data_IF_720693984452
#
_entry.id   IF_720693984452
#
_cell.length_a   1.000
_cell.length_b   1.000
_cell.length_c   1.000
_cell.angle_alpha   90.00
_cell.angle_beta   90.00
_cell.angle_gamma   90.00
#
_symmetry.space_group_name_H-M   'P 1'
#
loop_
_entity.id
_entity.type
_entity.pdbx_description
1 polymer ?
#
# COMPACT_ATOMS: atom_id res chain seq x y z
N UNK A 1 -8.80 -6.71 -13.73
CA UNK A 1 -7.79 -6.88 -14.73
C UNK A 1 -6.49 -7.06 -13.86
N UNK A 2 -6.23 -6.63 -12.27
CA UNK A 2 -5.68 -6.76 -10.84
C UNK A 2 -5.47 -8.02 -10.79
N UNK A 3 -6.53 -8.75 -10.66
CA UNK A 3 -6.63 -9.88 -10.07
C UNK A 3 -5.94 -11.50 -10.91
N UNK A 4 -5.72 -11.13 -12.54
CA UNK A 4 -5.12 -11.84 -13.51
C UNK A 4 -3.88 -12.02 -13.25
N UNK A 5 -2.97 -10.92 -13.16
CA UNK A 5 -1.57 -10.83 -12.45
C UNK A 5 -0.57 -11.93 -11.67
N UNK A 6 -1.55 -12.80 -10.58
CA UNK A 6 -1.24 -13.08 -9.34
C UNK A 6 -1.38 -14.79 -9.32
N UNK A 7 -1.51 -15.10 -10.91
CA UNK A 7 -1.62 -16.56 -11.72
C UNK A 7 -0.33 -17.12 -11.82
N UNK A 8 -0.04 -18.23 -11.47
CA UNK A 8 0.70 -19.24 -12.12
C UNK A 8 0.75 -19.55 -13.48
N UNK A 9 1.85 -19.32 -14.30
CA UNK A 9 2.21 -19.50 -15.47
C UNK A 9 1.12 -20.72 -16.64
N UNK A 10 1.32 -22.05 -14.82
CA UNK A 10 0.59 -23.66 -15.26
C UNK A 10 -0.71 -23.10 -15.42
N UNK A 11 -1.55 -21.67 -14.83
CA UNK A 11 -2.77 -21.46 -14.69
C UNK A 11 -3.27 -19.77 -15.46
N UNK A 12 -2.08 -19.38 -15.70
CA UNK A 12 -2.21 -18.09 -16.80
C UNK A 12 -2.69 -18.71 -17.75
N UNK A 13 -1.99 -19.89 -18.62
CA UNK A 13 -2.01 -20.24 -20.03
C UNK A 13 -3.57 -20.73 -20.29
N UNK A 14 -4.28 -20.80 -19.12
CA UNK A 14 -5.23 -21.29 -18.99
C UNK A 14 -6.37 -20.03 -18.76
N UNK A 15 -5.54 -18.82 -18.87
CA UNK A 15 -6.42 -17.60 -18.83
C UNK A 15 -6.29 -17.00 -19.60
N UNK A 16 -5.13 -16.58 -20.18
CA UNK A 16 -4.71 -15.50 -21.38
C UNK A 16 -5.40 -15.97 -22.88
N UNK A 17 -5.58 -15.00 -23.42
CA UNK A 17 -6.71 -15.33 -24.57
C UNK A 17 -5.32 -15.49 -25.58
N UNK A 18 -4.54 -16.56 -25.72
CA UNK A 18 -4.23 -17.36 -27.26
C UNK A 18 -5.19 -17.13 -28.22
N UNK A 19 -5.49 -16.46 -29.34
CA UNK A 19 -6.21 -16.49 -30.35
C UNK A 19 -6.27 -18.14 -31.11
N UNK A 20 -6.90 -18.54 -30.46
CA UNK A 20 -6.89 -20.57 -30.68
C UNK A 20 -7.07 -21.50 -29.62
N UNK A 21 -6.94 -20.80 -28.14
CA UNK A 21 -7.15 -21.70 -27.03
C UNK A 21 -8.37 -21.17 -26.36
N UNK A 22 -8.92 -22.50 -26.59
CA UNK A 22 -10.77 -22.52 -25.59
C UNK A 22 -10.43 -23.55 -24.24
N UNK A 23 -10.90 -22.70 -23.40
CA UNK A 23 -10.80 -23.79 -22.11
C UNK A 23 -11.57 -24.24 -22.76
N UNK A 24 -11.74 -25.81 -21.83
CA UNK A 24 -13.37 -26.51 -22.48
C UNK A 24 -14.04 -26.10 -20.94
N UNK A 25 -15.02 -25.28 -20.82
CA UNK A 25 -15.95 -24.96 -19.84
C UNK A 25 -17.15 -25.60 -19.84
N UNK A 26 -17.07 -26.36 -18.23
CA UNK A 26 -18.48 -27.11 -18.08
C UNK A 26 -19.40 -26.30 -17.77
N UNK A 27 -20.80 -27.06 -18.65
CA UNK A 27 -21.94 -25.50 -18.19
C UNK A 27 -22.87 -26.78 -17.11
N UNK A 28 -23.14 -25.78 -15.86
CA UNK A 28 -23.87 -26.78 -14.64
C UNK A 28 -25.36 -26.71 -15.31
N UNK A 29 -26.36 -26.26 -13.90
CA UNK A 29 -27.46 -26.50 -14.06
C UNK A 29 -28.11 -25.18 -14.65
N UNK A 30 -28.92 -25.45 -15.90
CA UNK A 30 -30.07 -24.13 -16.19
C UNK A 30 -30.77 -23.59 -15.18
N UNK A 31 -30.46 -22.04 -15.20
CA UNK A 31 -31.39 -21.32 -14.14
C UNK A 31 -31.86 -19.80 -14.49
N UNK A 32 -33.05 -19.45 -15.14
CA UNK A 32 -33.17 -19.43 -16.53
C UNK A 32 -33.16 -17.86 -15.87
N UNK A 33 -32.49 -16.54 -16.68
CA UNK A 33 -32.16 -15.59 -16.84
C UNK A 33 -31.20 -15.30 -15.31
N UNK A 34 -30.23 -16.10 -15.18
CA UNK A 34 -29.69 -16.27 -13.63
C UNK A 34 -30.87 -15.80 -12.49
N UNK A 35 -31.77 -16.04 -12.72
CA UNK A 35 -32.64 -16.04 -11.54
C UNK A 35 -33.26 -14.50 -11.50
N UNK A 36 -32.69 -13.45 -12.22
CA UNK A 36 -33.49 -12.62 -12.12
C UNK A 36 -34.49 -12.30 -12.39
N UNK A 37 -35.48 -11.17 -11.44
CA UNK A 37 -36.93 -11.12 -11.46
C UNK A 37 -37.98 -10.56 -12.72
N UNK A 38 -36.81 -10.25 -13.29
CA UNK A 38 -37.16 -9.73 -14.80
C UNK A 38 -35.98 -9.40 -16.10
N UNK A 39 -36.56 -9.63 -17.25
CA UNK A 39 -35.49 -10.46 -18.45
C UNK A 39 -34.95 -8.75 -18.62
N UNK A 40 -32.98 -9.37 -18.60
CA UNK A 40 -32.14 -8.17 -18.86
C UNK A 40 -32.38 -7.60 -20.20
N UNK A 41 -32.13 -6.49 -20.32
CA UNK A 41 -32.47 -5.60 -21.48
C UNK A 41 -31.54 -6.10 -22.85
N UNK A 42 -31.23 -5.81 -24.48
CA UNK A 42 -30.52 -6.25 -25.14
C UNK A 42 -29.63 -6.19 -25.13
N UNK A 43 -28.83 -5.34 -24.26
CA UNK A 43 -26.83 -5.24 -23.87
C UNK A 43 -26.86 -5.62 -22.67
N UNK A 44 -27.43 -6.18 -22.29
CA UNK A 44 -26.90 -6.39 -20.92
C UNK A 44 -26.64 -8.01 -21.36
N UNK A 45 -26.05 -8.49 -19.86
CA UNK A 45 -25.53 -10.26 -19.50
C UNK A 45 -26.02 -10.61 -18.34
N UNK A 46 -27.71 -11.07 -18.61
CA UNK A 46 -27.62 -11.61 -16.77
C UNK A 46 -26.59 -12.91 -15.89
N UNK A 47 -26.29 -12.33 -15.06
CA UNK A 47 -25.75 -12.90 -14.25
C UNK A 47 -26.30 -13.33 -12.81
N UNK A 48 -25.71 -14.20 -12.26
CA UNK A 48 -25.81 -14.52 -10.20
C UNK A 48 -24.89 -14.93 -9.92
N UNK A 49 -24.27 -14.28 -8.49
CA UNK A 49 -23.67 -14.52 -7.83
C UNK A 49 -23.77 -15.47 -6.07
N UNK A 50 -23.55 -16.11 -6.08
CA UNK A 50 -23.39 -16.20 -4.82
C UNK A 50 -21.59 -16.59 -3.86
N UNK A 51 -21.55 -16.29 -2.95
CA UNK A 51 -20.31 -16.29 -2.08
C UNK A 51 -19.94 -17.93 -1.30
N UNK A 52 -21.12 -18.23 -0.59
CA UNK A 52 -21.47 -19.63 0.19
C UNK A 52 -21.73 -18.87 1.30
N UNK A 53 -21.56 -19.09 2.70
CA UNK A 53 -21.91 -19.02 4.08
C UNK A 53 -21.14 -19.58 4.84
N UNK A 54 -20.01 -20.94 4.73
CA UNK A 54 -19.11 -21.31 5.27
C UNK A 54 -17.92 -22.52 4.23
N UNK A 55 -17.45 -22.58 4.69
CA UNK A 55 -16.73 -24.13 4.47
C UNK A 55 -17.59 -24.87 3.41
N UNK A 56 -18.30 -25.28 3.76
CA UNK A 56 -19.16 -26.77 3.19
C UNK A 56 -20.71 -26.24 2.26
N UNK A 57 -20.68 -24.87 2.00
CA UNK A 57 -21.14 -23.64 0.67
C UNK A 57 -20.32 -23.47 -0.15
N UNK A 58 -20.77 -24.38 -1.26
CA UNK A 58 -19.71 -23.50 -2.48
C UNK A 58 -20.22 -22.55 -2.92
N UNK A 59 -19.32 -21.29 -3.57
CA UNK A 59 -19.79 -20.05 -4.41
C UNK A 59 -20.00 -20.48 -5.40
N UNK A 60 -21.22 -20.00 -6.30
CA UNK A 60 -22.01 -20.13 -7.58
C UNK A 60 -21.62 -18.73 -8.43
N UNK A 61 -21.78 -19.02 -9.30
CA UNK A 61 -22.03 -18.02 -10.56
C UNK A 61 -22.65 -18.07 -11.47
N UNK A 62 -23.50 -18.05 -12.16
CA UNK A 62 -24.51 -17.81 -13.39
C UNK A 62 -23.78 -16.73 -14.36
N UNK A 63 -23.83 -17.31 -15.74
CA UNK A 63 -23.92 -16.38 -17.06
C UNK A 63 -24.95 -17.02 -18.09
N UNK A 64 -25.66 -15.98 -18.55
CA UNK A 64 -26.49 -16.40 -19.70
C UNK A 64 -27.64 -17.35 -19.64
N UNK A 65 -27.99 -17.36 -17.78
CA UNK A 65 -28.89 -18.43 -17.81
C UNK A 65 -28.37 -20.25 -17.68
N UNK A 66 -27.02 -20.08 -17.43
CA UNK A 66 -26.37 -21.67 -17.18
C UNK A 66 -25.29 -21.13 -15.79
N UNK A 67 -25.43 -21.97 -14.77
CA UNK A 67 -24.01 -22.11 -13.55
C UNK A 67 -22.89 -22.36 -14.47
N UNK A 68 -22.07 -21.79 -13.82
CA UNK A 68 -20.53 -21.88 -15.14
C UNK A 68 -19.53 -21.83 -13.65
N UNK A 69 -19.45 -21.71 -12.34
CA UNK A 69 -18.72 -22.02 -10.75
C UNK A 69 -20.03 -22.12 -10.31
N UNK A 70 -19.91 -23.66 -9.55
CA UNK A 70 -20.52 -24.53 -8.49
C UNK A 70 -20.05 -25.24 -7.92
N UNK A 71 -20.38 -25.91 -6.71
CA UNK A 71 -19.98 -27.45 -5.99
C UNK A 71 -19.88 -28.26 -7.16
N UNK A 72 -18.04 -29.03 -7.33
CA UNK A 72 -17.30 -29.42 -8.28
C UNK A 72 -17.46 -29.55 -9.89
N UNK A 73 -17.80 -27.52 -9.78
CA UNK A 73 -18.31 -27.02 -11.51
C UNK A 73 -16.92 -26.28 -11.50
N UNK A 74 -16.17 -26.80 -12.66
CA UNK A 74 -15.02 -25.92 -13.47
C UNK A 74 -13.75 -25.63 -11.80
N UNK A 75 -14.09 -26.60 -10.77
CA UNK A 75 -12.81 -26.04 -9.92
C UNK A 75 -13.39 -24.82 -8.99
N UNK A 76 -14.11 -24.71 -8.27
CA UNK A 76 -15.09 -23.33 -7.51
C UNK A 76 -14.14 -24.11 -6.69
N UNK A 77 -13.75 -23.18 -5.76
CA UNK A 77 -12.90 -22.92 -4.39
C UNK A 77 -12.56 -22.36 -3.16
N UNK A 78 -11.67 -22.57 -2.30
CA UNK A 78 -11.74 -21.33 -1.56
C UNK A 78 -11.01 -19.98 -1.88
N UNK A 79 -11.48 -18.98 -1.58
CA UNK A 79 -10.94 -17.63 -1.88
C UNK A 79 -11.61 -16.93 -3.29
N UNK A 80 -10.73 -16.22 -4.47
CA UNK A 80 -11.84 -15.72 -5.16
C UNK A 80 -11.75 -16.18 -6.32
N UNK A 81 -13.29 -16.37 -6.75
CA UNK A 81 -13.82 -17.42 -7.88
C UNK A 81 -14.11 -16.57 -8.92
N UNK A 82 -13.55 -16.52 -10.27
CA UNK A 82 -13.60 -15.50 -11.26
C UNK A 82 -13.98 -16.18 -12.71
N UNK A 83 -14.90 -15.58 -13.14
CA UNK A 83 -15.41 -15.68 -14.94
C UNK A 83 -14.68 -14.29 -15.53
N UNK A 84 -14.48 -14.79 -17.18
CA UNK A 84 -14.05 -14.09 -17.73
C UNK A 84 -15.18 -13.81 -19.08
N UNK A 85 -15.32 -12.91 -19.86
CA UNK A 85 -16.52 -13.07 -20.84
C UNK A 85 -15.81 -12.12 -21.63
N UNK A 86 -16.51 -12.35 -22.62
CA UNK A 86 -15.91 -11.75 -23.99
C UNK A 86 -17.27 -10.77 -24.27
N UNK A 87 -16.80 -9.29 -24.47
CA UNK A 87 -17.74 -8.04 -24.33
C UNK A 87 -18.53 -7.81 -25.51
N UNK A 88 -17.91 -8.94 -26.85
CA UNK A 88 -18.75 -8.59 -28.29
C UNK A 88 -19.79 -9.72 -28.84
N UNK A 89 -19.16 -11.32 -28.24
CA UNK A 89 -19.60 -12.28 -28.49
C UNK A 89 -20.71 -12.61 -27.05
N UNK A 90 -20.45 -11.98 -25.77
CA UNK A 90 -21.22 -12.32 -24.15
C UNK A 90 -21.07 -13.75 -23.85
N UNK A 91 -19.95 -14.59 -24.67
CA UNK A 91 -19.43 -16.12 -24.11
C UNK A 91 -18.40 -15.69 -23.02
N UNK A 92 -18.59 -16.87 -22.12
CA UNK A 92 -17.79 -17.51 -21.51
C UNK A 92 -15.78 -17.60 -21.92
N UNK A 93 -15.20 -17.05 -21.95
CA UNK A 93 -14.30 -17.07 -22.00
C UNK A 93 -13.03 -18.07 -21.61
N UNK A 94 -13.46 -17.61 -20.17
CA UNK A 94 -12.40 -18.69 -19.26
C UNK A 94 -13.20 -18.58 -17.53
N UNK A 95 -13.11 -19.61 -16.97
CA UNK A 95 -13.49 -19.59 -15.51
C UNK A 95 -11.78 -19.98 -14.47
N UNK A 96 -12.07 -19.59 -13.06
CA UNK A 96 -11.15 -19.98 -12.33
C UNK A 96 -11.28 -19.57 -10.72
N UNK A 97 -10.34 -20.42 -9.69
CA UNK A 97 -10.35 -20.13 -8.68
C UNK A 97 -9.11 -19.23 -8.24
N UNK A 98 -8.86 -18.69 -6.98
CA UNK A 98 -7.35 -18.42 -6.60
C UNK A 98 -7.73 -18.37 -5.01
N UNK A 99 -6.86 -19.15 -4.36
CA UNK A 99 -6.61 -19.71 -2.90
C UNK A 99 -6.29 -18.61 -2.25
N UNK A 100 -6.39 -17.17 -1.61
CA UNK A 100 -6.38 -16.32 -1.36
C UNK A 100 -5.22 -16.80 0.68
N UNK A 101 -5.24 -18.18 0.62
CA UNK A 101 -4.86 -17.98 2.32
C UNK A 101 -3.45 -19.11 2.00
N UNK A 102 -2.92 -19.23 1.00
CA UNK A 102 -1.68 -20.15 0.59
C UNK A 102 -0.76 -19.12 0.48
N UNK A 103 0.84 -19.46 0.87
CA UNK A 103 2.02 -18.96 0.41
C UNK A 103 2.90 -19.41 -1.12
N UNK A 104 2.25 -18.89 -1.89
CA UNK A 104 2.60 -19.40 -3.24
C UNK A 104 3.86 -18.87 -3.93
N UNK A 105 5.00 -19.18 -4.75
CA UNK A 105 6.00 -18.45 -5.23
C UNK A 105 5.50 -18.41 -6.41
N UNK A 106 5.76 -17.17 -7.20
CA UNK A 106 5.19 -16.69 -8.42
C UNK A 106 6.61 -16.23 -9.29
N UNK A 107 7.17 -17.06 -10.24
CA UNK A 107 7.65 -16.82 -10.87
C UNK A 107 7.72 -16.05 -12.67
N UNK A 108 8.51 -15.29 -13.22
CA UNK A 108 7.77 -14.81 -14.50
C UNK A 108 9.30 -14.39 -15.26
N UNK A 109 9.02 -14.54 -16.13
CA UNK A 109 10.27 -14.06 -17.56
C UNK A 109 9.42 -12.84 -18.61
N UNK A 110 9.98 -11.49 -18.68
CA UNK A 110 9.23 -11.16 -19.97
C UNK A 110 9.63 -11.42 -21.28
N UNK A 111 8.99 -11.10 -22.45
CA UNK A 111 9.42 -11.73 -23.76
C UNK A 111 8.93 -10.38 -24.76
N UNK A 112 9.46 -9.98 -25.51
CA UNK A 112 9.05 -8.91 -26.46
C UNK A 112 9.15 -7.85 -25.85
N UNK A 113 7.82 -7.65 -25.53
CA UNK A 113 7.34 -6.23 -24.48
C UNK A 113 6.32 -6.26 -22.96
N UNK A 114 7.00 -6.01 -22.41
CA UNK A 114 5.80 -5.93 -21.49
C UNK A 114 5.72 -5.17 -20.32
N UNK A 115 5.49 -3.67 -20.88
CA UNK A 115 5.97 -2.87 -19.79
C UNK A 115 4.92 -1.92 -20.13
N UNK A 116 4.80 -1.65 -21.96
CA UNK A 116 3.80 -0.87 -22.22
C UNK A 116 1.57 -0.45 -21.71
N UNK A 117 1.63 -2.17 -21.11
CA UNK A 117 0.00 -2.05 -19.98
C UNK A 117 0.20 -2.75 -19.38
N UNK A 118 1.57 -2.31 -18.26
CA UNK A 118 1.83 -2.62 -17.30
C UNK A 118 1.24 -1.45 -16.33
N UNK A 119 0.49 -1.92 -15.48
CA UNK A 119 -0.27 -1.13 -14.76
C UNK A 119 0.01 -0.51 -13.43
N UNK A 120 0.16 0.39 -12.69
CA UNK A 120 0.92 1.02 -11.41
C UNK A 120 0.32 0.01 -10.52
N UNK A 121 -0.74 -0.77 -10.46
CA UNK A 121 -1.22 -1.57 -9.42
C UNK A 121 -0.50 -3.23 -9.88
N UNK A 122 -0.82 -3.34 -11.19
CA UNK A 122 0.34 -4.75 -11.82
C UNK A 122 1.90 -4.13 -10.94
N UNK A 123 2.46 -2.98 -11.18
CA UNK A 123 3.84 -2.82 -10.54
C UNK A 123 4.11 -3.10 -9.28
N UNK A 124 3.33 -2.59 -8.56
CA UNK A 124 3.01 -2.80 -6.68
C UNK A 124 2.48 -3.60 -6.52
N UNK A 125 1.73 -4.84 -7.05
CA UNK A 125 1.84 -6.33 -6.52
C UNK A 125 3.39 -7.19 -7.45
N UNK A 126 3.86 -6.44 -7.76
CA UNK A 126 4.94 -7.22 -8.41
C UNK A 126 6.22 -7.09 -7.09
N UNK A 127 6.00 -5.19 -6.56
CA UNK A 127 6.63 -4.78 -5.51
C UNK A 127 6.50 -5.58 -4.45
N UNK A 128 5.10 -6.20 -3.89
CA UNK A 128 4.70 -6.59 -2.59
C UNK A 128 5.34 -8.52 -2.40
N UNK A 129 5.40 -8.32 -4.00
CA UNK A 129 6.16 -9.87 -4.22
C UNK A 129 7.26 -10.14 -4.04
N UNK A 130 7.86 -8.85 -3.73
CA UNK A 130 9.54 -8.84 -3.79
C UNK A 130 10.17 -8.51 -4.92
N UNK A 131 10.00 -7.57 -5.71
CA UNK A 131 10.35 -7.14 -7.17
C UNK A 131 11.01 -5.61 -6.73
N UNK A 132 12.37 -5.65 -7.05
CA UNK A 132 13.32 -3.99 -6.91
C UNK A 132 13.08 -3.68 -7.48
N UNK A 133 12.98 -4.54 -9.36
CA UNK A 133 12.96 -3.74 -10.49
C UNK A 133 11.54 -3.22 -11.51
N UNK A 134 10.67 -3.55 -11.18
CA UNK A 134 9.46 -3.50 -11.99
C UNK A 134 9.40 -2.00 -11.84
N UNK A 135 9.27 -1.00 -11.43
CA UNK A 135 9.36 0.24 -11.45
C UNK A 135 10.30 0.44 -12.77
N UNK A 136 11.29 0.07 -13.16
CA UNK A 136 12.33 0.35 -14.21
C UNK A 136 11.78 -0.27 -15.31
N UNK A 137 10.77 -1.09 -15.36
CA UNK A 137 10.51 -2.07 -16.92
C UNK A 137 10.46 -1.12 -17.88
N UNK A 138 10.80 -0.96 -18.76
CA UNK A 138 10.61 -0.32 -20.20
C UNK A 138 10.09 -0.81 -21.20
N UNK A 139 9.65 -0.07 -22.61
CA UNK A 139 9.69 -1.00 -23.77
C UNK A 139 10.56 -1.77 -24.29
N UNK A 140 10.65 -3.09 -24.52
CA UNK A 140 11.23 -3.95 -24.94
C UNK A 140 12.23 -4.39 -23.84
N UNK A 141 12.23 -4.24 -22.38
CA UNK A 141 13.09 -4.91 -21.49
C UNK A 141 12.65 -6.38 -21.12
N UNK A 142 14.16 -6.67 -20.94
CA UNK A 142 14.15 -8.25 -20.54
C UNK A 142 14.33 -8.88 -19.27
N UNK A 143 13.28 -8.95 -18.50
CA UNK A 143 13.24 -9.25 -17.37
C UNK A 143 13.06 -10.64 -16.58
N UNK A 144 13.75 -11.20 -15.59
CA UNK A 144 12.99 -12.12 -15.23
C UNK A 144 12.82 -11.93 -13.57
N UNK A 145 12.28 -12.50 -12.70
CA UNK A 145 11.58 -12.44 -10.97
C UNK A 145 10.94 -13.95 -10.62
N UNK A 146 11.22 -14.17 -9.34
CA UNK A 146 10.89 -14.58 -9.00
C UNK A 146 10.38 -14.28 -7.15
N UNK A 147 9.62 -14.35 -6.51
CA UNK A 147 8.57 -13.83 -5.80
C UNK A 147 7.73 -14.58 -5.01
N UNK A 148 7.67 -13.77 -3.59
CA UNK A 148 6.54 -15.01 -2.89
C UNK A 148 5.73 -13.65 -2.54
N UNK A 149 4.47 -13.95 -1.92
CA UNK A 149 3.70 -13.31 -0.83
C UNK A 149 4.18 -13.42 0.62
N UNK A 150 4.65 -12.13 1.26
CA UNK A 150 4.68 -11.76 2.54
C UNK A 150 6.48 -12.05 2.81
N UNK A 151 6.85 -11.97 1.87
CA UNK A 151 8.18 -11.55 1.70
C UNK A 151 9.12 -10.48 2.61
N UNK A 152 9.90 -10.91 3.34
CA UNK A 152 10.34 -9.67 4.26
C UNK A 152 11.19 -8.99 3.86
N UNK A 153 12.01 -8.93 2.49
CA UNK A 153 12.85 -8.16 1.65
C UNK A 153 12.47 -8.72 0.22
N UNK A 154 13.46 -7.84 -0.79
CA UNK A 154 13.22 -8.32 -2.34
C UNK A 154 13.72 -9.91 -2.50
N UNK A 155 12.97 -10.21 -3.20
CA UNK A 155 13.73 -11.14 -4.07
C UNK A 155 15.15 -11.23 -4.76
N UNK A 156 16.31 -12.24 -4.48
CA UNK A 156 17.29 -11.83 -4.94
C UNK A 156 17.52 -12.90 -6.28
N UNK A 157 16.46 -13.42 -6.61
CA UNK A 157 16.29 -14.10 -7.86
C UNK A 157 15.18 -12.94 -9.00
N UNK A 158 15.72 -11.97 -9.25
CA UNK A 158 15.63 -10.95 -9.93
C UNK A 158 16.86 -9.94 -11.00
N UNK A 159 16.44 -10.06 -12.53
CA UNK A 159 17.57 -9.47 -13.15
C UNK A 159 16.86 -8.66 -14.34
N UNK A 160 17.26 -7.07 -14.68
CA UNK A 160 16.69 -6.35 -15.73
C UNK A 160 17.35 -6.01 -16.67
N UNK A 161 17.51 -5.99 -17.92
CA UNK A 161 18.29 -5.82 -18.50
C UNK A 161 16.97 -4.80 -19.94
N UNK A 162 17.59 -3.14 -20.00
CA UNK A 162 16.77 -2.22 -20.32
C UNK A 162 17.64 -1.97 -21.74
N UNK A 163 16.91 -1.63 -22.74
CA UNK A 163 17.35 -1.23 -23.93
C UNK A 163 17.95 -0.11 -24.29
N UNK A 164 19.11 0.31 -24.63
CA UNK A 164 19.71 1.77 -25.29
C UNK A 164 18.93 2.53 -25.92
N UNK A 165 18.17 1.66 -27.11
CA UNK A 165 17.43 2.46 -28.30
C UNK A 165 16.48 1.97 -28.10
N UNK A 166 15.27 2.19 -29.68
CA UNK A 166 14.15 1.53 -29.79
C UNK A 166 14.64 0.01 -30.74
N UNK A 167 15.72 -0.63 -29.91
CA UNK A 167 15.65 -2.22 -30.15
C UNK A 167 15.26 -2.92 -28.84
N UNK A 168 15.28 -4.19 -29.08
CA UNK A 168 15.19 -5.04 -27.71
C UNK A 168 16.58 -5.40 -26.66
N UNK A 169 16.02 -5.46 -25.54
CA UNK A 169 17.21 -5.42 -24.70
C UNK A 169 17.90 -7.00 -24.47
N UNK A 170 18.93 -7.17 -24.60
CA UNK A 170 19.80 -8.50 -24.58
C UNK A 170 18.77 -9.62 -23.80
N UNK A 171 18.73 -10.71 -24.14
CA UNK A 171 18.21 -11.72 -23.42
C UNK A 171 18.82 -12.06 -21.79
N UNK A 172 17.45 -12.25 -21.25
CA UNK A 172 17.66 -13.21 -19.48
C UNK A 172 17.79 -14.41 -20.42
N UNK A 173 19.02 -14.85 -19.91
CA UNK A 173 19.38 -16.30 -20.11
C UNK A 173 20.59 -17.07 -18.77
N UNK A 174 19.53 -17.38 -17.58
CA UNK A 174 20.03 -17.44 -16.15
C UNK A 174 19.05 -19.03 -16.10
N UNK A 175 19.68 -19.94 -15.24
CA UNK A 175 19.83 -20.77 -14.93
C UNK A 175 19.85 -20.91 -13.13
N UNK A 176 18.79 -21.17 -11.99
CA UNK A 176 18.77 -20.15 -10.90
C UNK A 176 17.56 -21.58 -10.14
N UNK A 177 18.15 -22.45 -9.00
CA UNK A 177 17.46 -23.15 -8.02
C UNK A 177 16.91 -22.17 -6.77
N UNK A 178 15.42 -21.98 -6.76
CA UNK A 178 14.48 -22.08 -6.27
C UNK A 178 14.14 -22.09 -4.76
N UNK A 179 14.58 -22.02 -3.37
CA UNK A 179 13.98 -22.98 -2.44
C UNK A 179 12.54 -22.52 -1.99
N UNK A 180 12.09 -23.89 -2.23
CA UNK A 180 10.59 -24.26 -1.91
C UNK A 180 9.70 -23.73 -0.87
N UNK A 181 10.65 -23.36 0.59
CA UNK A 181 10.18 -22.80 1.73
C UNK A 181 10.33 -21.68 1.98
N UNK A 182 11.68 -20.98 1.46
CA UNK A 182 12.41 -19.77 1.86
C UNK A 182 12.89 -19.03 1.03
N UNK A 183 11.72 -18.02 0.65
CA UNK A 183 12.41 -16.35 -0.17
C UNK A 183 12.43 -15.66 1.39
N UNK A 184 11.69 -16.23 2.15
CA UNK A 184 11.63 -15.16 3.30
C UNK A 184 13.30 -15.12 4.17
N UNK A 185 14.14 -16.09 3.92
CA UNK A 185 15.26 -16.49 4.93
C UNK A 185 16.11 -16.82 4.09
N UNK A 186 16.02 -15.80 2.49
CA UNK A 186 17.42 -16.26 1.93
C UNK A 186 18.50 -15.76 2.57
N UNK A 187 19.55 -15.75 3.19
CA UNK A 187 20.89 -15.21 3.25
C UNK A 187 21.40 -15.62 2.23
N UNK A 188 21.78 -14.23 1.11
CA UNK A 188 23.07 -13.90 0.85
C UNK A 188 23.84 -13.13 1.04
N UNK A 189 25.10 -12.88 1.71
CA UNK A 189 26.22 -12.71 2.32
C UNK A 189 25.96 -10.79 2.22
N UNK A 190 25.19 -10.79 3.90
CA UNK A 190 24.72 -9.41 3.85
C UNK A 190 23.55 -8.69 2.88
N UNK A 191 22.02 -8.40 4.02
CA UNK A 191 21.55 -8.03 2.49
C UNK A 191 21.35 -6.65 1.91
N UNK A 192 21.88 -6.63 1.13
CA UNK A 192 22.57 -5.72 -0.47
C UNK A 192 20.79 -5.02 -0.37
N UNK A 193 20.92 -3.85 0.34
CA UNK A 193 19.37 -2.72 -0.03
C UNK A 193 19.94 -2.30 -0.74
N UNK A 194 19.55 -2.99 -2.21
CA UNK A 194 19.69 -2.48 -3.43
C UNK A 194 18.89 -1.21 -3.83
N UNK A 195 17.39 -1.25 -3.28
CA UNK A 195 16.54 0.13 -3.31
C UNK A 195 16.88 1.36 -2.65
N UNK A 196 17.70 0.73 -1.95
CA UNK A 196 18.42 2.54 -1.17
C UNK A 196 19.25 2.66 -1.84
N UNK A 197 19.92 1.65 -1.86
CA UNK A 197 21.45 2.17 -2.86
C UNK A 197 20.99 2.91 -4.46
N UNK A 198 19.75 2.21 -5.37
CA UNK A 198 18.87 2.68 -6.38
C UNK A 198 18.58 4.18 -5.85
N UNK A 199 17.92 4.73 -4.97
CA UNK A 199 17.36 5.86 -4.47
C UNK A 199 18.55 6.90 -4.08
N UNK A 200 19.87 6.23 -3.77
CA UNK A 200 21.08 7.09 -3.39
C UNK A 200 21.73 7.46 -4.26
N UNK A 201 21.82 6.66 -5.83
CA UNK A 201 22.26 6.83 -6.96
C UNK A 201 21.72 7.85 -7.51
N UNK A 202 20.15 8.37 -7.56
CA UNK A 202 19.50 8.64 -7.99
C UNK A 202 18.90 10.24 -7.67
N UNK A 203 19.18 10.40 -6.01
CA UNK A 203 18.81 11.38 -5.39
C UNK A 203 19.78 11.89 -4.42
N UNK A 204 20.37 13.03 -5.24
CA UNK A 204 21.32 13.77 -3.65
C UNK A 204 20.75 14.53 -2.34
N UNK A 205 21.58 14.34 -1.33
CA UNK A 205 21.04 15.42 0.02
C UNK A 205 20.42 14.66 0.75
N UNK A 206 21.10 13.64 0.62
CA UNK A 206 20.22 12.50 2.22
C UNK A 206 21.20 12.50 3.03
N UNK A 207 22.50 12.67 3.20
CA UNK A 207 23.70 12.81 3.91
C UNK A 207 24.35 11.09 4.29
N UNK A 208 24.03 10.83 5.37
CA UNK A 208 24.63 9.81 6.25
C UNK A 208 23.43 8.64 5.79
N UNK A 209 22.45 8.80 5.28
CA UNK A 209 21.11 7.76 4.96
C UNK A 209 22.05 7.38 3.71
N UNK A 210 22.80 8.05 2.77
CA UNK A 210 23.29 7.12 1.59
C UNK A 210 24.84 7.12 1.61
N UNK A 211 25.51 7.34 2.68
CA UNK A 211 26.85 6.74 2.79
C UNK A 211 26.70 5.25 2.86
N UNK A 212 28.53 5.25 1.64
CA UNK A 212 28.08 3.50 1.20
C UNK A 212 28.46 2.35 2.76
N UNK A 213 28.94 2.47 3.47
CA UNK A 213 28.95 1.56 4.56
C UNK A 213 27.45 1.81 5.38
N UNK A 214 26.47 2.31 5.05
CA UNK A 214 25.21 2.36 5.51
C UNK A 214 23.72 1.76 4.50
N UNK A 215 24.35 1.71 3.78
CA UNK A 215 23.35 1.63 2.43
C UNK A 215 22.67 0.11 2.61
N UNK A 216 23.09 -0.71 3.24
CA UNK A 216 22.74 -2.32 3.61
C UNK A 216 21.87 -2.30 4.73
N UNK A 217 21.92 -1.07 5.46
CA UNK A 217 20.78 -0.95 7.07
C UNK A 217 19.52 -1.70 6.02
N UNK A 218 18.75 -2.23 6.83
CA UNK A 218 17.36 -2.76 6.84
C UNK A 218 16.79 -1.98 7.51
N UNK A 219 15.81 -1.25 6.87
CA UNK A 219 14.87 -0.08 7.54
C UNK A 219 13.74 -0.99 7.89
N UNK A 220 13.43 -1.15 9.39
CA UNK A 220 12.62 -2.18 9.81
C UNK A 220 12.23 -1.45 11.10
N UNK A 221 10.24 -1.55 11.32
CA UNK A 221 10.31 -0.83 12.42
C UNK A 221 10.80 -1.40 14.07
N UNK A 222 10.72 -1.03 14.86
CA UNK A 222 10.98 -1.72 16.14
C UNK A 222 9.98 -2.27 16.66
N UNK A 223 10.10 -3.26 17.65
CA UNK A 223 8.97 -4.54 17.38
C UNK A 223 8.68 -3.56 19.37
N UNK A 224 7.21 -4.29 18.86
CA UNK A 224 6.72 -3.99 20.56
C UNK A 224 7.20 -4.71 21.62
N UNK A 225 7.59 -4.00 22.51
CA UNK A 225 8.40 -4.75 23.62
C UNK A 225 6.59 -5.37 24.86
N UNK A 226 6.04 -4.91 25.04
CA UNK A 226 4.98 -5.07 25.73
C UNK A 226 3.96 -5.75 24.69
N UNK A 227 3.63 -7.13 24.67
CA UNK A 227 2.65 -7.90 23.77
C UNK A 227 1.06 -7.56 24.08
N UNK A 228 0.92 -6.99 25.34
CA UNK A 228 -0.41 -6.89 26.01
C UNK A 228 -1.08 -5.41 25.14
N UNK A 229 0.17 -4.43 24.19
CA UNK A 229 -0.75 -3.27 23.83
C UNK A 229 -0.84 -3.30 22.44
N UNK A 230 -0.66 -5.31 21.75
CA UNK A 230 -0.51 -5.09 20.29
C UNK A 230 -2.27 -4.74 19.52
N UNK A 231 -3.32 -4.71 20.67
CA UNK A 231 -4.68 -4.44 20.66
C UNK A 231 -5.36 -2.67 20.25
N UNK A 232 -4.31 -2.38 21.07
CA UNK A 232 -4.69 -1.04 21.00
C UNK A 232 -4.68 -0.37 20.19
N UNK A 233 -5.83 0.54 20.29
CA UNK A 233 -6.34 1.13 19.06
C UNK A 233 -4.85 2.22 18.15
N UNK A 234 -4.23 3.24 19.20
CA UNK A 234 -3.12 3.81 18.55
C UNK A 234 -2.66 3.29 17.21
N UNK A 235 -2.18 1.83 17.26
CA UNK A 235 -1.45 1.34 16.21
C UNK A 235 -1.98 0.95 14.82
N UNK A 236 -3.58 1.25 15.36
CA UNK A 236 -4.46 1.38 13.86
C UNK A 236 -4.83 2.43 13.15
N UNK A 237 -4.66 4.11 14.25
CA UNK A 237 -4.61 4.69 13.77
C UNK A 237 -3.93 5.30 12.38
N UNK A 238 -4.45 5.99 11.43
CA UNK A 238 -3.94 6.72 10.14
C UNK A 238 -2.80 7.72 10.70
N UNK A 239 -1.70 7.87 10.43
CA UNK A 239 -0.75 8.87 10.38
C UNK A 239 -0.38 9.62 9.21
N UNK A 240 -0.63 10.58 9.16
CA UNK A 240 -0.36 11.61 7.97
C UNK A 240 0.87 12.08 8.12
N UNK A 241 1.98 12.33 7.18
CA UNK A 241 3.37 12.78 7.10
C UNK A 241 3.10 13.64 6.23
N UNK A 242 2.71 15.32 6.52
CA UNK A 242 3.04 16.41 5.18
C UNK A 242 4.01 16.40 4.59
N UNK A 243 4.36 15.91 3.66
CA UNK A 243 6.02 16.62 2.99
C UNK A 243 6.19 18.12 2.69
N UNK A 244 7.11 18.78 2.57
CA UNK A 244 7.65 20.07 2.18
C UNK A 244 8.23 19.80 1.38
N UNK A 245 9.03 20.78 1.34
CA UNK A 245 10.47 20.90 0.20
C UNK A 245 11.62 20.47 0.94
N UNK A 246 11.51 20.24 2.55
CA UNK A 246 13.12 19.37 2.95
C UNK A 246 13.19 18.02 2.69
N UNK A 247 13.32 17.57 1.75
CA UNK A 247 13.41 16.02 1.48
C UNK A 247 14.40 15.44 2.52
N UNK A 248 15.21 16.06 3.13
CA UNK A 248 16.05 15.38 4.37
C UNK A 248 15.37 14.88 5.48
N UNK A 249 14.85 16.48 6.10
CA UNK A 249 13.49 16.27 7.40
C UNK A 249 12.76 15.38 7.28
N UNK A 250 12.20 15.30 5.99
CA UNK A 250 11.04 13.70 5.82
C UNK A 250 11.78 12.75 5.78
N UNK A 251 13.16 12.49 5.93
CA UNK A 251 13.31 11.02 5.85
C UNK A 251 14.37 11.28 7.00
N UNK A 252 14.30 12.04 7.91
CA UNK A 252 14.72 11.54 9.65
C UNK A 252 13.16 11.50 10.19
N UNK A 253 12.14 12.26 9.78
CA UNK A 253 11.48 12.16 10.36
C UNK A 253 10.46 10.33 10.25
N UNK A 254 10.89 10.08 8.80
CA UNK A 254 10.53 8.70 8.93
C UNK A 254 11.24 7.52 9.35
N UNK A 255 12.68 7.82 9.87
CA UNK A 255 13.72 7.48 10.60
C UNK A 255 13.46 7.22 12.12
N UNK A 256 12.73 8.47 12.90
CA UNK A 256 12.00 8.45 13.99
C UNK A 256 10.74 7.68 14.44
N UNK A 257 10.02 7.70 13.13
CA UNK A 257 8.84 6.60 12.83
C UNK A 257 9.44 5.06 13.15
N UNK A 258 10.29 4.04 12.53
CA UNK A 258 10.65 2.83 12.45
C UNK A 258 10.94 3.11 14.09
N UNK A 259 11.31 3.81 14.87
CA UNK A 259 11.89 3.63 16.30
C UNK A 259 10.60 3.51 16.92
N UNK A 260 9.48 3.89 16.41
CA UNK A 260 8.29 3.66 17.23
C UNK A 260 8.16 2.26 17.82
N UNK A 261 7.91 1.55 18.63
CA UNK A 261 7.60 0.18 19.40
C UNK A 261 6.11 -0.03 18.67
N UNK A 262 5.52 -0.75 17.87
CA UNK A 262 4.66 -1.45 17.08
C UNK A 262 4.13 -0.32 15.89
N UNK A 263 4.92 0.90 15.98
CA UNK A 263 4.20 1.25 14.39
C UNK A 263 3.86 0.39 13.14
N UNK A 264 2.71 0.36 12.65
CA UNK A 264 2.39 -0.07 10.98
C UNK A 264 2.78 0.98 10.39
N UNK A 265 3.96 0.94 9.73
CA UNK A 265 4.09 1.74 8.17
C UNK A 265 3.34 1.53 7.39
N UNK A 266 2.13 0.97 7.31
CA UNK A 266 1.23 0.80 6.11
C UNK A 266 0.18 2.08 6.43
N UNK A 267 0.09 2.27 7.92
CA UNK A 267 -0.81 3.20 7.93
C UNK A 267 -0.42 4.72 8.16
N UNK A 268 0.97 4.54 7.59
CA UNK A 268 1.88 6.13 7.60
C UNK A 268 1.72 6.59 6.41
N UNK A 269 0.89 7.53 5.50
CA UNK A 269 0.49 8.30 4.59
C UNK A 269 1.73 9.10 4.42
N UNK A 270 2.56 9.08 3.66
CA UNK A 270 2.99 10.09 3.42
C UNK A 270 2.55 11.08 1.70
N UNK A 271 1.66 12.57 2.31
CA UNK A 271 2.00 13.56 1.46
C UNK A 271 2.72 13.80 0.40
N UNK A 272 2.35 14.16 -1.27
CA UNK A 272 4.05 14.90 -1.67
C UNK A 272 3.08 15.58 -2.52
N UNK A 273 3.79 16.66 -3.35
CA UNK A 273 3.38 17.47 -4.36
C UNK A 273 3.79 16.67 -5.38
N UNK A 274 3.14 16.72 -6.12
CA UNK A 274 3.21 15.95 -7.60
C UNK A 274 4.82 16.30 -8.85
N UNK A 275 4.49 17.60 -8.31
CA UNK A 275 6.03 18.27 -8.96
C UNK A 275 7.28 17.52 -8.63
N UNK A 276 7.39 16.67 -7.73
CA UNK A 276 8.49 16.39 -6.56
C UNK A 276 8.43 15.11 -6.21
N UNK A 277 8.12 13.51 -7.12
CA UNK A 277 7.92 12.10 -7.30
C UNK A 277 9.17 12.05 -6.20
N UNK A 278 10.16 12.60 -5.92
CA UNK A 278 11.34 12.00 -5.72
C UNK A 278 10.67 11.57 -3.71
N UNK A 279 9.97 12.30 -2.99
CA UNK A 279 9.36 11.99 -2.10
C UNK A 279 8.86 10.54 -1.84
N UNK A 280 8.09 10.36 -2.71
CA UNK A 280 7.31 9.62 -2.90
C UNK A 280 8.23 7.67 -3.16
N UNK A 281 9.08 8.35 -3.83
CA UNK A 281 10.37 7.09 -4.02
C UNK A 281 11.31 7.17 -2.46
N UNK A 282 11.39 8.21 -2.09
CA UNK A 282 12.00 7.54 -0.16
C UNK A 282 11.00 7.10 0.30
N UNK A 283 9.68 7.65 0.17
CA UNK A 283 8.42 6.94 0.84
C UNK A 283 8.05 5.05 0.94
N UNK A 284 8.65 4.94 -0.26
CA UNK A 284 8.67 3.39 -0.83
C UNK A 284 9.73 2.61 -0.08
N UNK A 285 10.90 3.64 0.05
CA UNK A 285 12.18 2.27 1.00
C UNK A 285 11.96 2.47 2.43
N UNK A 286 10.80 3.10 2.89
CA UNK A 286 10.05 3.29 4.49
C UNK A 286 8.49 2.23 4.49
N UNK A 287 8.05 1.57 3.08
CA UNK A 287 7.62 0.66 3.43
C UNK A 287 6.02 1.65 3.90
N UNK A 288 6.24 2.63 3.82
CA UNK A 288 4.47 3.75 3.99
C UNK A 288 3.71 3.67 2.09
N UNK A 289 2.55 4.32 2.87
CA UNK A 289 1.52 4.80 1.46
C UNK A 289 1.44 5.79 1.05
N UNK A 290 2.45 6.31 0.03
CA UNK A 290 2.42 7.93 -0.88
C UNK A 290 1.08 7.89 -1.07
N UNK A 291 1.00 9.57 -1.13
CA UNK A 291 -0.44 10.16 -1.86
C UNK A 291 -0.11 11.52 -2.22
N UNK A 292 0.05 11.61 -3.66
CA UNK A 292 -0.04 12.25 -4.77
C UNK A 292 -1.11 13.81 -4.22
N UNK A 293 -0.42 14.84 -4.02
CA UNK A 293 -1.69 16.37 -3.89
C UNK A 293 -1.10 17.18 -4.76
N UNK A 294 -2.60 17.62 -5.42
CA UNK A 294 -2.52 18.24 -7.06
C UNK A 294 -2.78 19.55 -6.86
N UNK A 295 -2.05 20.63 -6.98
CA UNK A 295 -2.57 22.28 -7.04
C UNK A 295 -3.06 23.06 -5.85
N UNK A 296 -1.70 22.79 -5.12
CA UNK A 296 -1.69 23.11 -3.73
C UNK A 296 -1.36 24.77 -3.60
N UNK A 297 -2.14 25.49 -3.20
CA UNK A 297 -2.09 26.98 -3.34
C UNK A 297 -1.18 27.86 -2.36
N UNK A 298 -1.00 27.00 -1.55
CA UNK A 298 0.33 26.91 -0.29
C UNK A 298 0.32 25.73 0.62
N UNK A 299 1.40 25.69 1.97
CA UNK A 299 1.53 24.93 2.58
C UNK A 299 0.59 24.54 3.25
N UNK A 300 -0.50 25.93 3.72
CA UNK A 300 -1.46 25.18 4.73
C UNK A 300 -2.38 24.48 3.46
N UNK A 301 -2.96 25.41 2.55
CA UNK A 301 -3.86 24.31 1.61
C UNK A 301 -3.29 22.93 1.57
N UNK A 302 -2.17 22.36 0.97
CA UNK A 302 -1.16 21.33 1.03
C UNK A 302 -1.84 20.62 1.89
N UNK A 303 -1.50 20.64 3.54
CA UNK A 303 -1.64 19.78 4.73
C UNK A 303 -3.18 19.75 4.87
N UNK A 304 -4.35 20.67 4.38
CA UNK A 304 -5.53 20.31 4.52
C UNK A 304 -6.13 19.80 3.31
N UNK A 305 -5.75 19.81 2.29
CA UNK A 305 -5.86 18.57 1.02
C UNK A 305 -5.65 17.43 1.50
N UNK A 306 -4.30 16.79 2.01
CA UNK A 306 -3.59 15.79 2.27
C UNK A 306 -4.51 15.51 3.54
N UNK A 307 -4.89 16.37 4.56
CA UNK A 307 -5.70 15.29 5.66
C UNK A 307 -7.47 15.05 5.24
N UNK A 308 -7.96 15.94 4.14
CA UNK A 308 -8.74 15.51 3.44
C UNK A 308 -9.13 14.09 2.92
N UNK A 309 -8.19 13.94 2.09
CA UNK A 309 -7.78 12.55 1.19
C UNK A 309 -7.38 11.20 2.18
N UNK A 310 -6.77 11.74 3.10
CA UNK A 310 -6.50 11.04 4.35
C UNK A 310 -7.66 10.23 4.84
N UNK A 311 -8.50 11.40 5.30
CA UNK A 311 -10.31 10.96 6.11
C UNK A 311 -10.91 10.12 4.92
N UNK A 312 -10.68 10.42 3.88
CA UNK A 312 -11.56 9.39 3.04
C UNK A 312 -11.10 7.91 3.07
N UNK A 313 -9.54 8.08 2.71
CA UNK A 313 -9.17 6.86 2.44
C UNK A 313 -9.22 5.40 4.04
N UNK A 314 -9.28 6.49 4.94
CA UNK A 314 -9.54 5.68 6.33
C UNK A 314 -11.06 6.12 6.97
N UNK A 315 -12.58 5.70 6.62
CA UNK A 315 -13.80 6.81 7.00
C UNK A 315 -13.85 6.06 8.20
N UNK A 316 -13.33 5.08 8.53
CA UNK A 316 -13.79 4.54 9.77
C UNK A 316 -13.17 4.80 11.23
N UNK A 317 -11.48 5.79 10.76
CA UNK A 317 -10.88 5.88 11.83
C UNK A 317 -11.70 7.45 12.22
N UNK A 318 -11.66 7.16 14.07
CA UNK A 318 -12.14 8.79 14.53
C UNK A 318 -11.20 9.31 14.76
N UNK A 319 -10.06 9.64 14.45
CA UNK A 319 -8.88 10.87 14.33
C UNK A 319 -7.97 10.21 13.15
N UNK A 320 -7.19 11.43 12.64
CA UNK A 320 -6.02 10.74 12.24
C UNK A 320 -4.23 11.80 12.95
N UNK A 321 -3.57 11.07 13.28
CA UNK A 321 -2.02 11.74 13.28
C UNK A 321 -1.74 12.66 12.49
N UNK A 322 -1.49 14.24 12.20
CA UNK A 322 -0.84 14.84 11.60
C UNK A 322 0.55 15.22 11.89
N UNK A 323 1.59 15.08 10.65
CA UNK A 323 2.65 15.48 11.13
C UNK A 323 3.71 16.12 10.20
N UNK A 324 4.15 17.45 9.94
CA UNK A 324 4.56 18.19 8.90
C UNK A 324 6.58 17.35 9.13
N UNK A 325 6.79 18.29 8.04
CA UNK A 325 7.93 17.68 7.36
C UNK A 325 9.51 17.77 8.47
N UNK A 326 9.28 18.91 9.32
CA UNK A 326 10.68 19.22 10.31
C UNK A 326 9.92 18.68 12.08
N UNK A 327 9.37 17.42 12.02
CA UNK A 327 9.23 16.95 13.10
C UNK A 327 9.94 15.92 13.09
N UNK A 328 10.69 15.66 14.03
CA UNK A 328 11.46 14.48 14.67
C UNK A 328 10.50 13.82 15.92
N UNK A 329 10.54 12.69 16.10
CA UNK A 329 9.67 11.95 16.94
C UNK A 329 10.42 11.04 17.99
N UNK A 330 10.33 11.82 19.72
CA UNK A 330 10.78 11.12 21.05
C UNK A 330 10.62 9.65 20.90
N UNK A 331 11.29 8.91 21.09
CA UNK A 331 11.03 7.68 20.99
C UNK A 331 10.05 6.70 22.05
N UNK A 332 9.17 7.35 22.92
CA UNK A 332 8.38 7.15 23.56
C UNK A 332 6.59 8.06 22.48
N UNK A 333 6.55 8.50 21.23
CA UNK A 333 5.76 9.57 20.82
C UNK A 333 4.60 9.02 20.50
N UNK A 334 4.54 7.34 20.06
CA UNK A 334 3.27 6.75 20.21
C UNK A 334 3.03 6.29 21.22
N UNK A 335 3.76 6.10 22.23
CA UNK A 335 3.26 5.52 23.58
C UNK A 335 2.58 6.74 24.43
N UNK A 336 2.96 7.98 24.04
CA UNK A 336 2.52 8.86 24.73
C UNK A 336 0.89 8.72 24.21
N UNK A 337 0.81 8.61 22.69
CA UNK A 337 -0.65 9.02 22.49
C UNK A 337 -1.51 7.68 22.54
N UNK A 338 -0.84 7.02 23.14
CA UNK A 338 -1.46 5.78 23.54
C UNK A 338 -2.49 5.61 24.88
N UNK A 339 -1.40 6.43 25.94
CA UNK A 339 -2.19 6.62 26.98
C UNK A 339 -3.14 7.85 27.30
N UNK A 340 -3.17 8.68 26.20
CA UNK A 340 -3.96 9.76 25.82
C UNK A 340 -5.55 9.82 24.99
N UNK A 341 -5.04 8.33 24.04
CA UNK A 341 -6.03 8.71 23.30
C UNK A 341 -7.78 7.46 23.32
N UNK A 342 -7.89 7.17 24.61
CA UNK A 342 -8.91 6.54 24.85
C UNK A 342 -10.05 7.86 26.07
N UNK A 343 -9.17 8.44 26.52
CA UNK A 343 -9.32 9.62 27.16
C UNK A 343 -10.36 10.77 26.47
N UNK A 344 -9.10 11.19 25.10
CA UNK A 344 -9.25 12.28 24.51
C UNK A 344 -10.93 12.02 23.51
N UNK A 345 -10.60 10.31 23.14
CA UNK A 345 -11.73 10.15 22.51
C UNK A 345 -13.10 10.60 22.72
N UNK A 346 -13.27 9.96 24.20
CA UNK A 346 -14.21 10.38 25.52
C UNK A 346 -14.66 11.37 25.26
N UNK A 347 -14.11 12.66 25.78
CA UNK A 347 -14.16 14.04 26.15
C UNK A 347 -14.83 14.62 24.78
N UNK A 348 -15.85 14.81 24.83
CA UNK A 348 -17.05 15.79 23.68
C UNK A 348 -16.10 17.38 23.39
N UNK A 349 -15.37 18.00 25.15
CA UNK A 349 -15.23 19.63 24.83
C UNK A 349 -13.71 19.07 24.16
N UNK A 350 -12.49 18.16 23.76
CA UNK A 350 -11.15 18.06 23.09
C UNK A 350 -11.92 17.83 21.69
N UNK A 351 -11.65 18.59 20.63
CA UNK A 351 -11.17 18.05 19.16
C UNK A 351 -9.49 17.94 18.86
N UNK A 352 -8.73 18.42 19.23
CA UNK A 352 -7.15 18.15 18.54
C UNK A 352 -5.83 17.85 19.69
N UNK A 353 -5.41 17.00 19.75
CA UNK A 353 -4.49 16.97 20.72
C UNK A 353 -2.83 17.57 20.04
N UNK A 354 -2.08 18.32 20.67
CA UNK A 354 -0.80 19.07 20.06
C UNK A 354 0.05 18.57 20.83
N UNK A 355 0.76 17.94 19.96
CA UNK A 355 2.11 17.05 20.15
C UNK A 355 3.71 17.91 20.05
N UNK A 356 3.47 19.52 19.83
CA UNK A 356 4.38 20.29 20.13
C UNK A 356 4.13 21.10 21.22
N UNK A 357 4.56 21.34 22.25
CA UNK A 357 4.95 21.85 22.67
C UNK A 357 6.22 23.73 22.53
N UNK A 358 5.79 24.30 22.07
CA UNK A 358 7.09 25.71 21.79
C UNK A 358 7.85 26.52 23.20
N UNK A 359 6.81 25.96 24.59
CA UNK A 359 7.19 26.68 25.53
C UNK A 359 7.86 26.00 26.45
N UNK A 360 7.66 24.46 26.11
CA UNK A 360 8.30 23.37 26.85
C UNK A 360 7.68 22.51 28.53
N UNK A 361 7.55 21.72 28.25
CA UNK A 361 8.06 20.61 29.86
C UNK A 361 6.33 20.74 30.49
N UNK A 362 4.93 21.01 30.07
CA UNK A 362 3.76 20.65 31.11
C UNK A 362 2.69 20.92 29.94
N UNK A 363 1.68 19.73 30.51
CA UNK A 363 0.42 19.57 29.99
C UNK A 363 -0.77 20.31 29.95
N UNK A 364 -1.20 21.28 29.39
CA UNK A 364 -2.44 22.40 29.30
C UNK A 364 -3.57 22.24 28.65
N UNK A 365 -4.38 22.89 29.30
CA UNK A 365 -5.95 22.75 28.37
C UNK A 365 -5.83 24.68 28.38
N UNK A 366 -5.77 24.52 26.34
CA UNK A 366 -5.85 25.85 26.09
C UNK A 366 -6.62 26.21 25.04
N UNK A 367 -7.22 27.70 24.82
CA UNK A 367 -8.70 27.49 24.14
C UNK A 367 -7.97 28.84 22.98
N UNK A 368 -8.47 28.73 21.47
CA UNK A 368 -7.84 29.76 20.50
C UNK A 368 -6.37 29.71 19.75
N UNK A 369 -6.13 28.94 19.59
CA UNK A 369 -4.46 29.34 19.51
C UNK A 369 -4.77 28.20 18.03
N UNK A 370 -3.36 28.35 17.35
CA UNK A 370 -3.05 27.25 15.95
C UNK A 370 -2.35 26.25 16.28
N UNK A 371 -2.82 25.23 15.62
CA UNK A 371 -2.19 23.81 15.91
C UNK A 371 -0.93 24.32 14.46
N UNK A 372 0.11 23.55 14.81
CA UNK A 372 1.08 23.44 13.51
C UNK A 372 2.03 22.31 14.48
N UNK A 373 2.60 21.76 13.33
CA UNK A 373 3.93 20.31 13.29
C UNK A 373 3.23 19.13 13.83
N UNK A 374 2.71 18.66 14.70
CA UNK A 374 2.15 17.56 14.82
C UNK A 374 1.06 17.68 16.22
N UNK A 375 0.02 16.91 15.48
CA UNK A 375 -0.89 17.12 16.15
C UNK A 375 -2.00 15.87 15.59
N UNK A 376 -3.01 15.48 16.54
CA UNK A 376 -4.27 14.07 16.56
C UNK A 376 -5.41 15.11 16.26
N UNK A 377 -6.41 15.28 15.60
CA UNK A 377 -7.48 15.76 15.03
C UNK A 377 -8.72 14.64 15.20
N UNK A 378 -9.56 14.90 15.60
CA UNK A 378 -11.22 14.33 15.75
C UNK A 378 -11.37 14.39 14.18
N UNK A 379 -12.56 13.26 13.49
CA UNK A 379 -12.55 13.43 12.50
C UNK A 379 -13.80 14.55 12.30
N UNK A 380 -14.76 14.36 13.48
CA UNK A 380 -15.98 14.59 13.62
C UNK A 380 -15.75 16.44 13.47
N UNK A 381 -14.63 16.95 14.10
CA UNK A 381 -14.20 18.27 14.53
C UNK A 381 -13.80 18.67 13.12
N UNK A 382 -12.99 18.27 12.22
CA UNK A 382 -12.23 18.08 11.00
C UNK A 382 -14.00 18.70 9.92
N UNK A 383 -14.64 17.39 9.89
CA UNK A 383 -15.62 17.74 9.32
C UNK A 383 -16.78 18.66 9.36
N UNK A 384 -16.55 19.21 10.50
CA UNK A 384 -17.34 20.46 10.98
C UNK A 384 -16.42 21.74 10.44
N UNK A 385 -14.97 21.74 10.30
CA UNK A 385 -13.83 22.91 9.83
C UNK A 385 -14.63 22.79 8.76
N UNK A 386 -14.72 22.13 7.89
CA UNK A 386 -14.99 21.79 6.64
C UNK A 386 -16.37 22.57 5.70
N UNK A 387 -17.47 22.43 6.64
CA UNK A 387 -18.56 22.88 6.26
C UNK A 387 -18.84 24.16 6.73
N UNK A 388 -18.17 24.46 7.42
CA UNK A 388 -18.40 26.12 7.88
C UNK A 388 -18.22 27.18 7.60
N UNK A 389 -17.10 27.06 6.77
CA UNK A 389 -16.05 28.05 6.31
C UNK A 389 -15.67 29.33 7.38
N UNK A 390 -16.36 28.92 8.72
CA UNK A 390 -15.85 29.80 10.36
C UNK A 390 -16.00 28.87 10.82
N UNK A 391 -14.89 29.23 11.89
CA UNK A 391 -14.82 28.22 12.99
C UNK A 391 -14.87 28.71 14.49
N UNK A 392 -15.71 27.56 15.11
CA UNK A 392 -15.23 28.09 16.55
C UNK A 392 -14.22 26.77 16.89
N UNK A 393 -12.94 27.16 17.64
CA UNK A 393 -12.08 26.57 17.71
C UNK A 393 -12.43 26.45 19.40
N UNK A 394 -12.51 25.38 19.65
CA UNK A 394 -11.88 24.38 20.93
C UNK A 394 -10.64 23.62 21.02
N UNK A 395 -9.52 24.03 21.21
CA UNK A 395 -8.30 23.52 21.46
C UNK A 395 -8.46 22.84 23.03
N UNK A 396 -7.81 21.41 23.04
CA UNK A 396 -6.84 21.04 24.58
C UNK A 396 -5.34 20.65 23.81
N UNK A 397 -4.39 20.57 24.73
CA UNK A 397 -2.92 20.11 24.32
C UNK A 397 -2.76 19.72 25.40
N UNK A 398 -2.36 18.25 25.27
CA UNK A 398 -1.56 17.54 26.57
C UNK A 398 -0.16 16.82 25.28
N UNK A 399 0.68 17.82 26.08
CA UNK A 399 2.41 17.66 25.06
C UNK A 399 3.09 16.97 25.92
N UNK A 400 3.64 15.73 25.25
CA UNK A 400 5.16 15.39 26.48
C UNK A 400 6.11 15.00 25.10
N UNK A 401 7.51 15.47 25.33
CA UNK A 401 8.44 15.43 25.21
C UNK A 401 9.65 15.81 23.80
N UNK A 402 10.52 16.48 24.13
CA UNK A 402 11.61 16.94 23.19
C UNK A 402 12.81 15.36 23.48
N UNK A 403 13.38 15.40 22.18
CA UNK A 403 14.95 15.53 21.95
C UNK A 403 15.31 16.64 20.86
N UNK A 404 15.49 18.23 21.36
CA UNK A 404 16.07 19.03 20.64
C UNK A 404 17.61 18.51 20.40
N UNK A 405 18.50 17.38 19.70
CA UNK A 405 19.92 17.75 19.51
C UNK A 405 19.71 19.32 18.40
N UNK A 406 20.60 19.72 19.19
CA UNK A 406 21.07 21.42 18.57
C UNK A 406 21.50 21.14 17.42
N UNK A 407 20.52 22.14 16.34
CA UNK A 407 20.62 22.16 14.44
C UNK A 407 22.30 22.83 14.62
N UNK A 408 22.85 21.94 14.64
CA UNK A 408 24.35 22.69 13.59
C UNK A 408 23.41 23.00 12.63
N UNK A 409 22.94 24.69 12.50
CA UNK A 409 23.15 25.30 10.61
C UNK A 409 24.39 24.69 10.16
N UNK A 410 24.21 23.86 9.10
CA UNK A 410 25.28 24.06 8.09
C UNK A 410 23.99 23.82 6.65
#
# INVERSE_FOLDING_TARGET
MAVFHFLDESKKSKLTVTKGDKMDIKYGKKMVDCGNPKPCFKDEVPMYFYSGRNKDDSPKICVNGRLVIDHDLNNAGRGLNLVVLDVKTRQVLRVGHFDTYNEELIAVVSFDEAASRLSETSKKIFYELGSSLIDRIKFRASWYFVGQKGIDSFSTFEQMFIPSNNNWARPVDVSVCVPLNSLKTLHVSGPTNSARRHFCEKYDGYGDFCREDRLDIILTSRMLKNRSRSTHQVFSLPILLAAGLNRNSIRLCLETMLDQEGINMQNVVVSFDVAYPEVAHLAALFHTRSLPVENATSYNDFVFKSMLQVMELYPWSPCIIVIEEDVLLSSDFLFIIDQLLETFLMDETANIIQLFNKNGISVYRFENSSFSKAFIIKRDAFMRYIDNKVVSVLNFFLCVLLEILPCLMI
#
